data_IF_048738379083
#
_entry.id   IF_048738379083
#
_cell.length_a   1.000
_cell.length_b   1.000
_cell.length_c   1.000
_cell.angle_alpha   90.00
_cell.angle_beta   90.00
_cell.angle_gamma   90.00
#
_symmetry.space_group_name_H-M   'P 1'
#
loop_
_entity.id
_entity.type
_entity.pdbx_description
1 polymer ?
#
# COMPACT_ATOMS: atom_id res chain seq x y z
N UNK A 1 18.25 -9.38 18.43
CA UNK A 1 17.64 -10.94 18.58
C UNK A 1 16.07 -10.59 17.41
N UNK A 2 15.33 -11.83 17.26
CA UNK A 2 14.24 -11.26 16.81
C UNK A 2 13.25 -12.79 18.02
N UNK A 3 12.28 -11.77 18.10
CA UNK A 3 10.97 -12.74 18.56
C UNK A 3 10.15 -12.66 17.87
N UNK A 4 8.78 -13.78 18.20
CA UNK A 4 7.58 -13.91 17.95
C UNK A 4 6.73 -12.23 18.10
N UNK A 5 7.36 -11.49 18.62
CA UNK A 5 6.67 -9.92 18.88
C UNK A 5 7.46 -8.75 18.11
N UNK A 6 8.73 -9.42 17.30
CA UNK A 6 9.37 -8.48 16.64
C UNK A 6 10.81 -8.05 17.19
N UNK A 7 11.81 -7.39 16.73
CA UNK A 7 13.13 -7.05 17.02
C UNK A 7 13.83 -6.33 18.16
N UNK A 8 14.26 -7.27 19.21
CA UNK A 8 14.96 -7.47 19.95
C UNK A 8 16.12 -6.27 19.96
N UNK A 9 16.34 -5.13 20.68
CA UNK A 9 17.82 -4.72 20.70
C UNK A 9 18.22 -5.43 22.00
N UNK A 10 19.16 -6.02 22.39
CA UNK A 10 19.78 -6.03 23.75
C UNK A 10 21.57 -6.35 23.28
N UNK A 11 21.86 -5.50 24.21
CA UNK A 11 23.59 -5.12 24.32
C UNK A 11 23.87 -4.58 25.82
N UNK A 12 24.86 -4.78 26.31
CA UNK A 12 25.32 -3.77 27.59
C UNK A 12 25.43 -2.66 27.39
N UNK A 13 24.50 -1.63 27.64
CA UNK A 13 24.74 -0.14 27.69
C UNK A 13 26.38 0.33 28.46
N UNK A 14 26.99 0.59 27.31
CA UNK A 14 28.29 1.40 27.65
C UNK A 14 28.23 2.70 28.69
N UNK A 15 28.01 2.70 29.89
CA UNK A 15 27.99 3.76 30.80
C UNK A 15 29.24 4.94 30.63
N UNK A 16 28.71 5.83 29.74
CA UNK A 16 29.36 6.76 29.63
C UNK A 16 28.08 8.26 29.54
N UNK A 17 27.57 8.63 30.33
CA UNK A 17 26.88 9.74 30.74
C UNK A 17 26.03 9.97 28.90
N UNK A 18 24.92 9.86 29.07
CA UNK A 18 23.81 10.84 29.08
C UNK A 18 22.76 10.44 29.91
N UNK A 19 21.69 11.30 30.30
CA UNK A 19 20.24 10.91 31.32
C UNK A 19 19.47 9.99 29.61
N UNK A 20 19.47 9.02 29.38
CA UNK A 20 18.61 8.48 28.91
C UNK A 20 16.99 8.48 29.82
N UNK A 21 16.07 9.13 29.25
CA UNK A 21 14.81 9.06 29.56
C UNK A 21 13.99 7.84 29.17
N UNK A 22 14.07 6.49 30.13
CA UNK A 22 13.16 5.15 29.54
C UNK A 22 11.71 5.85 30.02
N UNK A 23 10.97 6.00 28.87
CA UNK A 23 9.86 5.97 29.15
C UNK A 23 8.99 4.35 28.90
N UNK A 24 9.28 3.95 30.63
CA UNK A 24 8.57 3.07 30.63
C UNK A 24 6.72 2.90 31.08
N UNK A 25 5.95 2.62 29.90
CA UNK A 25 4.35 2.89 29.83
C UNK A 25 4.14 1.24 30.81
N UNK A 26 3.64 0.94 31.92
CA UNK A 26 3.30 0.40 32.44
C UNK A 26 1.55 0.69 32.49
N UNK A 27 1.18 -0.60 31.44
CA UNK A 27 -0.10 -1.11 31.43
C UNK A 27 -0.86 -1.58 32.44
N UNK A 28 -1.11 -0.65 34.10
CA UNK A 28 -2.14 -0.88 34.97
C UNK A 28 -3.75 -1.37 34.34
N UNK A 29 -4.07 -2.20 34.13
CA UNK A 29 -5.42 -2.65 34.27
C UNK A 29 -6.60 -2.57 34.94
N UNK A 30 -6.56 -1.02 35.22
CA UNK A 30 -7.36 -0.31 35.84
C UNK A 30 -8.32 0.72 35.31
N UNK A 31 -9.25 0.45 34.36
CA UNK A 31 -10.31 1.19 33.75
C UNK A 31 -9.96 1.80 32.79
N UNK A 32 -8.81 1.53 31.48
CA UNK A 32 -8.19 2.32 30.44
C UNK A 32 -9.33 2.66 29.63
N UNK A 33 -10.55 2.10 29.87
CA UNK A 33 -11.30 2.07 28.52
C UNK A 33 -12.32 3.11 27.39
N UNK A 34 -12.40 4.25 28.82
CA UNK A 34 -12.05 5.59 28.14
C UNK A 34 -10.83 6.85 27.72
N UNK A 35 -9.85 6.02 28.47
CA UNK A 35 -8.21 6.70 27.48
C UNK A 35 -8.10 6.40 26.36
N UNK A 36 -8.38 5.07 26.03
CA UNK A 36 -7.90 3.98 24.72
C UNK A 36 -9.18 4.54 23.91
N UNK A 37 -10.59 5.17 24.23
CA UNK A 37 -11.41 5.20 23.43
C UNK A 37 -11.02 6.65 22.81
N UNK A 38 -10.44 7.43 23.84
CA UNK A 38 -9.89 8.83 23.17
C UNK A 38 -8.83 8.96 22.65
N UNK A 39 -8.07 7.93 22.37
CA UNK A 39 -6.73 7.84 21.90
C UNK A 39 -7.00 7.01 20.28
N UNK A 40 -8.05 6.09 20.48
CA UNK A 40 -9.05 5.83 19.10
C UNK A 40 -9.92 6.72 18.49
N UNK A 41 -10.78 7.34 19.06
CA UNK A 41 -11.09 8.50 18.39
C UNK A 41 -10.51 9.53 17.25
N UNK A 42 -10.86 9.69 16.04
CA UNK A 42 -10.36 10.23 14.66
C UNK A 42 -10.12 11.37 15.27
N UNK A 43 -10.78 12.08 15.99
CA UNK A 43 -10.72 13.57 16.47
C UNK A 43 -9.45 13.70 17.35
N UNK A 44 -8.81 12.73 17.64
CA UNK A 44 -7.55 13.02 18.72
C UNK A 44 -6.40 12.94 17.45
N UNK A 45 -6.65 12.44 16.42
CA UNK A 45 -5.46 11.83 15.54
C UNK A 45 -5.58 13.45 14.29
N UNK A 46 -6.58 14.43 14.81
CA UNK A 46 -6.54 15.38 13.97
C UNK A 46 -7.41 15.18 12.49
N UNK A 47 -8.30 13.72 12.63
CA UNK A 47 -8.63 13.43 11.36
C UNK A 47 -10.49 13.92 11.41
N UNK A 48 -10.61 15.30 10.61
CA UNK A 48 -12.50 15.83 10.70
C UNK A 48 -12.64 14.88 9.75
N UNK A 49 -14.42 14.55 10.75
CA UNK A 49 -15.11 13.74 10.03
C UNK A 49 -15.23 14.80 8.18
N UNK A 50 -15.06 13.83 7.00
CA UNK A 50 -14.84 14.32 5.98
C UNK A 50 -16.70 14.45 5.61
N UNK A 51 -16.55 16.04 4.68
CA UNK A 51 -17.69 16.59 4.74
C UNK A 51 -18.08 15.91 3.55
N UNK A 52 -19.92 15.78 3.29
CA UNK A 52 -20.55 14.95 2.39
C UNK A 52 -20.44 14.25 1.23
N UNK A 53 -19.44 14.83 0.53
CA UNK A 53 -18.64 14.24 -0.57
C UNK A 53 -18.52 12.71 -0.15
N UNK A 54 -18.11 12.46 0.92
CA UNK A 54 -17.15 11.21 1.31
C UNK A 54 -18.02 10.05 1.96
N UNK A 55 -19.38 10.37 1.84
CA UNK A 55 -20.75 9.68 2.25
C UNK A 55 -20.87 8.89 1.01
N UNK A 56 -21.37 9.36 -0.01
CA UNK A 56 -21.23 8.39 -1.08
C UNK A 56 -20.08 7.47 -1.65
N UNK A 57 -18.81 7.71 -1.06
CA UNK A 57 -17.52 6.62 -1.42
C UNK A 57 -17.73 5.91 -0.53
N UNK A 58 -18.24 6.02 0.95
CA UNK A 58 -18.24 5.01 1.81
C UNK A 58 -19.29 4.15 1.49
N UNK A 59 -20.64 4.72 0.81
CA UNK A 59 -22.09 3.62 0.28
C UNK A 59 -21.39 2.87 -0.80
N UNK A 60 -20.27 3.49 -2.14
CA UNK A 60 -20.20 2.71 -3.16
C UNK A 60 -19.22 1.79 -2.55
N UNK A 61 -18.84 1.50 -1.74
CA UNK A 61 -17.34 0.66 -1.25
C UNK A 61 -18.13 -0.55 -0.35
N UNK A 62 -19.19 0.08 0.12
CA UNK A 62 -19.70 -0.76 0.86
C UNK A 62 -20.84 -1.54 0.08
N UNK A 63 -21.37 -0.85 -1.15
CA UNK A 63 -22.22 -1.79 -2.03
C UNK A 63 -21.24 -2.76 -3.16
N UNK A 64 -20.18 -2.20 -3.49
CA UNK A 64 -19.28 -2.46 -4.40
C UNK A 64 -18.75 -4.25 -3.51
N UNK A 65 -18.56 -4.01 -2.69
CA UNK A 65 -17.74 -5.17 -1.56
C UNK A 65 -18.31 -6.39 -1.66
N UNK A 66 -18.14 -7.46 -2.03
CA UNK A 66 -18.41 -8.69 -2.68
C UNK A 66 -17.70 -10.08 -1.98
N UNK A 67 -17.98 -11.25 -1.99
CA UNK A 67 -17.31 -12.14 -1.66
C UNK A 67 -17.49 -13.15 -3.06
N UNK A 68 -16.27 -13.58 -4.39
CA UNK A 68 -16.44 -14.44 -4.86
C UNK A 68 -16.08 -16.02 -4.72
N UNK A 69 -16.28 -16.37 -3.60
CA UNK A 69 -16.01 -17.63 -3.46
C UNK A 69 -15.01 -18.21 -2.89
N UNK A 70 -13.71 -16.75 -2.93
CA UNK A 70 -11.99 -17.20 -2.23
C UNK A 70 -12.39 -15.79 -1.63
N UNK A 71 -12.26 -14.87 -1.95
CA UNK A 71 -11.47 -13.36 -1.59
C UNK A 71 -12.82 -12.49 -1.69
N UNK A 72 -12.60 -11.29 -1.11
CA UNK A 72 -13.31 -10.30 -1.66
C UNK A 72 -13.04 -9.62 -2.31
N UNK A 73 -13.19 -9.25 -3.32
CA UNK A 73 -14.04 -8.45 -4.43
C UNK A 73 -14.22 -6.81 -4.26
N UNK A 74 -13.98 -5.35 -4.38
CA UNK A 74 -14.44 -4.17 -4.58
C UNK A 74 -13.84 -3.43 -5.60
N UNK A 75 -14.73 -2.81 -6.35
CA UNK A 75 -15.02 -2.01 -7.27
C UNK A 75 -14.20 -0.95 -7.19
N UNK A 76 -13.21 -0.11 -7.86
CA UNK A 76 -12.61 0.87 -7.56
C UNK A 76 -13.21 2.40 -7.83
N UNK A 77 -13.42 2.66 -6.87
CA UNK A 77 -13.60 4.48 -6.74
C UNK A 77 -12.96 5.55 -7.46
N UNK A 78 -13.88 5.29 -9.03
CA UNK A 78 -13.66 6.19 -9.85
C UNK A 78 -14.30 7.71 -10.04
N UNK A 79 -13.44 8.77 -10.10
CA UNK A 79 -14.24 9.63 -10.56
C UNK A 79 -14.77 10.24 -11.83
N UNK A 80 -15.81 9.88 -11.93
CA UNK A 80 -16.61 10.31 -13.32
C UNK A 80 -16.66 11.30 -14.02
N UNK A 81 -15.77 12.40 -13.13
CA UNK A 81 -15.41 13.55 -13.87
C UNK A 81 -13.86 13.77 -14.23
N UNK A 82 -13.07 12.81 -14.13
CA UNK A 82 -11.62 13.28 -14.86
C UNK A 82 -11.65 13.67 -15.84
N UNK A 83 -10.67 15.13 -16.00
CA UNK A 83 -10.15 15.74 -17.17
C UNK A 83 -9.55 14.38 -18.03
N UNK A 84 -9.66 14.12 -19.16
CA UNK A 84 -8.61 13.13 -19.66
C UNK A 84 -7.49 13.58 -19.45
N UNK A 85 -6.66 12.67 -18.71
CA UNK A 85 -5.35 12.77 -18.23
C UNK A 85 -4.48 12.73 -19.46
N UNK A 86 -3.25 13.79 -19.32
CA UNK A 86 -2.22 13.94 -20.71
C UNK A 86 -1.56 12.59 -21.18
N UNK A 87 -1.66 12.42 -22.05
CA UNK A 87 -1.29 10.64 -22.23
C UNK A 87 0.53 10.73 -22.02
N UNK A 88 1.06 9.82 -21.19
CA UNK A 88 2.21 9.36 -20.87
C UNK A 88 3.26 8.51 -21.74
N UNK A 89 2.44 8.16 -22.82
CA UNK A 89 3.12 6.65 -23.87
C UNK A 89 4.48 7.24 -24.06
N UNK A 90 4.97 8.38 -24.44
CA UNK A 90 6.68 8.75 -24.47
C UNK A 90 7.05 8.82 -23.14
N UNK A 91 6.66 8.66 -22.09
CA UNK A 91 7.83 8.71 -21.10
C UNK A 91 7.53 6.96 -20.46
N UNK A 92 6.81 6.45 -20.81
CA UNK A 92 6.63 5.15 -20.35
C UNK A 92 7.54 4.22 -21.09
N UNK A 93 7.36 4.54 -22.57
CA UNK A 93 8.83 3.92 -23.58
C UNK A 93 9.90 4.01 -23.30
N UNK A 94 10.14 5.42 -22.92
CA UNK A 94 11.37 5.79 -23.05
C UNK A 94 12.26 5.00 -21.15
N UNK A 95 11.09 5.20 -20.19
CA UNK A 95 11.59 4.14 -19.16
C UNK A 95 11.40 2.81 -19.42
N UNK A 96 11.36 2.20 -20.53
CA UNK A 96 11.12 0.66 -20.71
C UNK A 96 12.45 0.72 -21.79
N UNK A 97 12.80 1.36 -22.35
CA UNK A 97 14.08 1.61 -22.96
C UNK A 97 15.43 1.71 -21.76
N UNK A 98 15.45 2.55 -20.85
CA UNK A 98 16.31 2.07 -20.01
C UNK A 98 16.34 1.23 -19.19
N UNK A 99 15.28 0.62 -18.79
CA UNK A 99 15.04 -0.59 -18.13
C UNK A 99 15.76 -1.62 -19.44
N UNK A 100 15.31 -1.93 -19.93
CA UNK A 100 16.07 -2.74 -21.42
C UNK A 100 17.57 -2.80 -20.99
N UNK A 101 18.22 -1.37 -21.47
CA UNK A 101 19.65 -1.02 -21.20
C UNK A 101 19.83 -1.81 -20.09
N UNK A 102 19.21 -1.28 -18.89
CA UNK A 102 20.18 -1.84 -17.53
C UNK A 102 20.05 -3.30 -17.14
N UNK A 103 19.06 -4.19 -18.20
CA UNK A 103 19.17 -5.28 -18.04
C UNK A 103 19.95 -5.71 -18.70
N UNK A 104 20.60 -5.56 -20.06
CA UNK A 104 21.82 -5.76 -21.35
C UNK A 104 23.23 -5.95 -20.33
N UNK A 105 22.97 -4.48 -19.57
CA UNK A 105 24.11 -4.44 -18.80
C UNK A 105 24.67 -5.35 -17.51
N UNK A 106 23.45 -5.93 -17.06
CA UNK A 106 23.26 -6.73 -15.89
C UNK A 106 22.75 -7.94 -16.12
N UNK A 107 22.97 -9.29 -16.34
CA UNK A 107 22.04 -10.17 -16.81
C UNK A 107 21.47 -11.15 -15.40
N UNK A 108 22.30 -10.46 -14.06
CA UNK A 108 21.35 -11.19 -12.98
C UNK A 108 19.94 -10.22 -12.44
N UNK A 109 20.15 -8.92 -12.92
CA UNK A 109 18.62 -7.94 -13.05
C UNK A 109 17.68 -8.91 -14.29
N UNK A 110 18.06 -8.97 -15.65
CA UNK A 110 17.45 -9.43 -16.30
C UNK A 110 16.70 -10.66 -15.91
N UNK A 111 17.12 -11.33 -15.22
CA UNK A 111 16.68 -12.79 -14.73
C UNK A 111 15.85 -12.79 -13.39
N UNK A 112 16.36 -11.55 -12.93
CA UNK A 112 15.31 -11.22 -11.53
C UNK A 112 14.20 -10.77 -11.97
N UNK A 113 14.32 -9.96 -12.92
CA UNK A 113 13.04 -9.43 -13.60
C UNK A 113 12.41 -10.56 -14.01
N UNK A 114 12.61 -11.13 -15.04
CA UNK A 114 11.99 -11.68 -15.70
C UNK A 114 11.11 -12.95 -15.24
N UNK A 115 12.01 -13.52 -13.68
CA UNK A 115 11.28 -14.18 -12.94
C UNK A 115 9.80 -13.50 -12.21
N UNK A 116 10.29 -12.25 -11.60
CA UNK A 116 9.28 -11.50 -11.19
C UNK A 116 7.79 -10.94 -12.06
N UNK A 117 7.93 -11.01 -13.55
CA UNK A 117 6.77 -10.72 -13.71
C UNK A 117 6.43 -12.16 -14.25
N UNK A 118 7.23 -13.35 -14.56
CA UNK A 118 6.44 -14.79 -14.47
C UNK A 118 5.37 -15.31 -13.31
N UNK A 119 6.01 -14.88 -11.94
CA UNK A 119 5.29 -15.16 -10.46
C UNK A 119 4.31 -13.90 -10.83
N UNK A 120 4.05 -12.79 -11.09
CA UNK A 120 2.61 -11.90 -11.12
C UNK A 120 1.90 -12.89 -12.36
N UNK A 121 2.00 -12.99 -13.75
CA UNK A 121 1.58 -13.65 -14.74
C UNK A 121 1.37 -14.99 -13.87
N UNK A 122 1.23 -15.66 -13.18
CA UNK A 122 1.12 -17.11 -12.66
C UNK A 122 -0.01 -16.99 -11.56
N UNK A 123 0.39 -16.04 -11.09
CA UNK A 123 -0.49 -15.56 -9.89
C UNK A 123 -1.71 -14.59 -10.33
N UNK A 124 -2.03 -14.09 -11.44
CA UNK A 124 -3.29 -13.63 -11.84
C UNK A 124 -2.92 -12.05 -11.26
N UNK A 125 -1.83 -11.49 -11.05
CA UNK A 125 -2.13 -10.29 -11.29
C UNK A 125 -1.50 -9.11 -12.22
N UNK A 126 -0.76 -9.78 -13.35
CA UNK A 126 -0.89 -9.20 -14.62
C UNK A 126 -1.33 -10.34 -15.81
N UNK A 127 -2.20 -9.50 -16.78
CA UNK A 127 -1.97 -10.45 -18.10
C UNK A 127 -1.58 -9.42 -19.35
N UNK A 128 -1.46 -10.81 -20.39
CA UNK A 128 -1.12 -10.15 -21.31
C UNK A 128 -2.34 -9.29 -22.38
N UNK A 129 -2.15 -8.19 -22.53
CA UNK A 129 -3.15 -7.08 -23.09
C UNK A 129 -3.18 -7.76 -24.68
N UNK A 130 -4.53 -8.13 -25.31
CA UNK A 130 -4.50 -8.49 -26.77
C UNK A 130 -4.79 -6.54 -27.43
N UNK A 131 -3.85 -6.72 -28.62
CA UNK A 131 -3.40 -5.46 -29.01
C UNK A 131 -4.77 -5.07 -30.25
N UNK A 132 -5.97 -5.73 -30.51
CA UNK A 132 -7.06 -4.89 -30.64
C UNK A 132 -8.07 -5.05 -29.65
N UNK A 133 -7.47 -4.76 -28.47
CA UNK A 133 -8.55 -4.63 -27.03
C UNK A 133 -8.39 -3.07 -26.89
N UNK A 134 -7.07 -3.05 -26.73
CA UNK A 134 -6.48 -1.94 -25.98
C UNK A 134 -6.45 -0.48 -26.55
N UNK A 135 -8.00 -0.89 -27.35
CA UNK A 135 -8.40 0.45 -28.25
C UNK A 135 -9.45 1.47 -27.67
N UNK A 136 -10.46 0.89 -27.03
CA UNK A 136 -11.67 0.55 -26.31
C UNK A 136 -12.24 1.50 -25.10
N UNK A 137 -10.43 1.05 -24.72
CA UNK A 137 -10.78 1.66 -22.86
C UNK A 137 -9.83 3.10 -22.92
N UNK A 138 -10.57 4.75 -23.76
CA UNK A 138 -10.29 5.88 -22.72
C UNK A 138 -11.50 5.98 -22.01
N UNK A 139 -10.95 6.33 -20.99
CA UNK A 139 -11.92 6.59 -19.95
C UNK A 139 -10.94 8.14 -19.48
#
# INVERSE_FOLDING_TARGET
>A
MESPLGWILSGPIATNADEGVVMFSEIETENDDETLQKFWRLDSMGIQEPSDEVHDTNSFLKDSIHYDGSRYVVELPWINNVKMLPDNYELAWTRLQQTERAMLKNPDVATAYRQTLKDYLDNNIIEEIDKDKGKEENI
#
